data_IF_190873432718
#
_entry.id   IF_190873432718
#
_cell.length_a   1.000
_cell.length_b   1.000
_cell.length_c   1.000
_cell.angle_alpha   90.00
_cell.angle_beta   90.00
_cell.angle_gamma   90.00
#
_symmetry.space_group_name_H-M   'P 1'
#
loop_
_entity.id
_entity.type
_entity.pdbx_description
1 polymer ?
#
# COMPACT_ATOMS: atom_id res chain seq x y z
N UNK A 1 4.95 4.72 22.34
CA UNK A 1 4.62 4.69 21.33
C UNK A 1 3.48 5.47 20.89
N UNK A 2 4.17 6.26 19.34
CA UNK A 2 3.12 7.21 18.90
C UNK A 2 1.99 6.03 18.12
N UNK A 3 0.62 6.74 18.41
CA UNK A 3 -0.49 6.43 17.89
C UNK A 3 -1.42 6.80 17.08
N UNK A 4 -1.03 6.06 15.90
CA UNK A 4 -1.93 6.47 14.76
C UNK A 4 -1.52 4.98 13.78
N UNK A 5 -2.53 4.36 13.45
CA UNK A 5 -2.43 3.70 12.56
C UNK A 5 -3.17 3.21 11.42
N UNK A 6 -2.15 2.46 10.53
CA UNK A 6 -2.86 2.73 9.09
C UNK A 6 -4.65 2.35 8.72
N UNK A 7 -5.27 3.24 8.03
CA UNK A 7 -6.65 2.84 7.73
C UNK A 7 -6.87 1.92 6.41
N UNK A 8 -8.08 1.67 6.71
CA UNK A 8 -8.32 0.32 6.01
C UNK A 8 -7.73 0.88 4.14
N UNK A 9 -8.10 2.07 3.94
CA UNK A 9 -8.34 2.72 2.66
C UNK A 9 -7.18 3.34 2.01
N UNK A 10 -6.08 3.59 3.08
CA UNK A 10 -5.46 4.63 2.89
C UNK A 10 -3.58 3.92 2.23
N UNK A 11 -3.35 4.53 1.45
CA UNK A 11 -2.01 3.84 0.79
C UNK A 11 -0.70 4.07 1.25
N UNK A 12 0.13 3.07 1.84
CA UNK A 12 1.24 2.77 2.29
C UNK A 12 2.38 4.18 2.74
N UNK A 13 2.60 4.94 1.60
CA UNK A 13 3.19 5.86 1.44
C UNK A 13 2.67 7.08 2.02
N UNK A 14 0.62 7.46 2.04
CA UNK A 14 0.22 8.43 2.84
C UNK A 14 0.86 7.98 4.70
N UNK A 15 0.52 7.11 4.68
CA UNK A 15 0.59 6.40 6.18
C UNK A 15 1.91 7.09 6.66
N UNK A 16 3.09 6.37 5.60
CA UNK A 16 4.31 6.43 5.99
C UNK A 16 4.57 8.00 5.74
N UNK A 17 4.32 9.40 5.38
CA UNK A 17 4.70 10.28 5.55
C UNK A 17 4.08 11.02 6.72
N UNK A 18 2.61 10.39 7.15
CA UNK A 18 1.64 11.07 8.51
C UNK A 18 2.69 10.33 9.20
N UNK A 19 3.44 9.26 9.42
CA UNK A 19 3.55 8.85 10.92
C UNK A 19 4.63 9.20 11.13
N UNK A 20 5.41 9.19 9.59
CA UNK A 20 6.77 10.16 10.02
C UNK A 20 6.83 11.44 10.52
N UNK A 21 6.20 12.44 9.80
CA UNK A 21 5.88 13.51 10.55
C UNK A 21 5.32 13.80 12.36
N UNK A 22 4.59 12.83 12.57
CA UNK A 22 4.51 12.66 13.81
C UNK A 22 5.73 12.57 14.76
N UNK A 23 6.31 11.30 13.72
CA UNK A 23 7.48 10.35 14.90
C UNK A 23 8.93 12.14 15.08
N UNK A 24 8.68 13.33 14.10
CA UNK A 24 9.83 14.10 14.44
C UNK A 24 8.93 15.47 15.10
N UNK A 25 7.95 15.37 15.03
CA UNK A 25 7.17 16.38 16.30
C UNK A 25 7.04 16.23 17.46
N UNK A 26 6.72 14.67 17.54
CA UNK A 26 7.27 14.64 18.69
C UNK A 26 8.42 13.85 19.77
N UNK A 27 9.51 13.50 18.80
CA UNK A 27 11.30 13.85 18.88
C UNK A 27 11.84 14.38 17.30
N UNK A 28 12.07 15.57 17.71
CA UNK A 28 13.23 15.87 16.31
C UNK A 28 13.81 15.15 15.81
N UNK A 29 14.55 14.66 17.01
CA UNK A 29 16.19 13.62 17.15
C UNK A 29 15.88 12.02 17.36
N UNK A 30 14.72 11.87 17.30
CA UNK A 30 14.56 10.43 16.99
C UNK A 30 15.35 9.55 16.09
N UNK A 31 15.93 8.41 16.69
CA UNK A 31 16.74 7.46 15.74
C UNK A 31 15.71 6.82 14.54
N UNK A 32 16.28 6.88 13.22
CA UNK A 32 15.63 6.22 12.05
C UNK A 32 15.15 4.82 12.72
N UNK A 33 15.83 4.20 13.06
CA UNK A 33 15.44 2.44 13.74
C UNK A 33 13.80 2.22 14.63
N UNK A 34 14.45 3.46 15.54
CA UNK A 34 13.03 3.96 16.24
C UNK A 34 11.88 3.98 15.75
N UNK A 35 12.20 5.01 14.50
CA UNK A 35 10.90 5.39 13.59
C UNK A 35 10.12 4.33 12.93
N UNK A 36 11.14 3.32 12.70
CA UNK A 36 10.74 2.13 11.65
C UNK A 36 10.23 1.14 12.32
N UNK A 37 10.32 0.86 13.84
CA UNK A 37 9.87 0.17 14.74
C UNK A 37 8.45 0.64 14.89
N UNK A 38 8.29 1.97 14.97
CA UNK A 38 6.89 2.82 14.89
C UNK A 38 5.94 2.58 13.79
N UNK A 39 6.53 2.79 12.68
CA UNK A 39 5.91 2.46 11.70
C UNK A 39 5.56 1.07 11.73
N UNK A 40 6.29 -0.06 11.75
CA UNK A 40 5.82 -1.59 11.34
C UNK A 40 5.01 -1.52 12.87
N UNK A 41 4.76 -1.56 13.51
CA UNK A 41 3.78 -1.45 14.96
C UNK A 41 2.63 -1.00 14.81
N UNK A 42 2.56 -0.56 13.86
CA UNK A 42 1.12 0.37 13.57
C UNK A 42 0.28 0.23 11.98
N UNK A 43 1.34 -0.08 11.34
CA UNK A 43 1.10 -0.55 9.89
C UNK A 43 0.11 -2.04 9.33
N UNK A 44 -0.49 -2.04 8.66
CA UNK A 44 -1.48 -3.49 7.98
C UNK A 44 -0.85 -4.28 8.30
N UNK A 45 -1.19 -5.09 9.10
CA UNK A 45 -0.55 -6.49 9.78
C UNK A 45 -0.09 -7.74 8.85
N UNK A 46 -1.00 -7.07 7.67
CA UNK A 46 -0.39 -8.03 6.49
C UNK A 46 0.94 -7.47 6.23
N UNK A 47 0.73 -6.40 5.56
CA UNK A 47 2.19 -6.05 5.31
C UNK A 47 2.95 -6.08 6.41
N UNK A 48 2.68 -5.51 7.48
CA UNK A 48 3.97 -5.98 8.73
C UNK A 48 4.70 -7.24 8.59
N UNK A 49 3.44 -8.27 8.30
CA UNK A 49 4.08 -9.47 7.93
C UNK A 49 5.18 -9.77 7.09
N UNK A 50 4.93 -9.10 5.84
CA UNK A 50 5.57 -9.39 4.54
C UNK A 50 6.70 -8.68 5.18
N UNK A 51 6.56 -7.54 5.61
CA UNK A 51 8.31 -6.07 6.06
C UNK A 51 9.03 -7.42 6.43
N UNK A 52 8.61 -8.56 7.86
CA UNK A 52 9.19 -9.47 8.58
C UNK A 52 9.57 -10.31 8.50
N UNK A 53 9.35 -11.11 7.31
CA UNK A 53 9.39 -12.05 6.72
C UNK A 53 10.85 -11.77 5.72
N UNK A 54 11.39 -10.83 5.26
CA UNK A 54 12.40 -10.92 4.48
C UNK A 54 13.48 -10.99 5.26
N UNK A 55 14.19 -11.72 4.70
CA UNK A 55 15.95 -12.02 5.27
C UNK A 55 17.14 -10.12 5.30
N UNK A 56 16.30 -9.56 4.80
CA UNK A 56 17.30 -8.24 5.22
C UNK A 56 15.88 -7.23 6.34
N UNK A 57 16.93 -7.05 7.39
CA UNK A 57 16.08 -5.75 8.07
C UNK A 57 16.04 -4.36 7.79
N UNK A 58 14.74 -4.18 7.73
CA UNK A 58 14.14 -2.95 7.45
C UNK A 58 14.40 -1.93 8.67
N UNK A 59 15.60 -1.35 8.50
CA UNK A 59 16.17 -0.53 9.46
C UNK A 59 16.24 0.63 9.32
N UNK A 60 16.25 1.27 7.96
CA UNK A 60 16.11 2.40 7.50
C UNK A 60 14.52 2.85 7.14
N UNK A 61 14.95 4.37 7.04
CA UNK A 61 13.28 4.65 6.20
C UNK A 61 13.38 4.95 4.92
N UNK A 62 14.53 4.79 4.37
CA UNK A 62 14.87 4.87 2.81
C UNK A 62 14.29 2.89 2.30
N UNK A 63 14.64 2.44 2.99
CA UNK A 63 13.91 0.28 2.98
C UNK A 63 12.62 0.57 2.89
N UNK A 64 12.28 1.16 4.18
CA UNK A 64 10.77 1.28 4.09
C UNK A 64 9.94 1.83 3.30
N UNK A 65 10.25 3.26 2.74
CA UNK A 65 10.15 3.49 1.86
C UNK A 65 9.83 2.61 0.57
N UNK A 66 11.15 2.38 0.29
CA UNK A 66 10.60 1.20 -1.23
C UNK A 66 9.80 0.25 -1.41
N UNK A 67 9.53 -0.42 0.06
CA UNK A 67 8.38 -1.02 0.01
C UNK A 67 7.05 -0.50 0.35
N UNK A 68 6.97 0.51 1.39
CA UNK A 68 5.85 1.24 0.93
C UNK A 68 5.26 1.49 -0.57
N UNK A 69 6.07 2.12 -1.66
CA UNK A 69 6.14 2.24 -2.66
C UNK A 69 5.14 1.02 -3.71
N UNK A 70 5.98 0.32 -3.39
CA UNK A 70 5.99 -1.26 -4.14
C UNK A 70 4.53 -1.54 -3.83
N UNK A 71 4.06 -1.27 -2.08
CA UNK A 71 2.76 -2.14 -2.14
C UNK A 71 1.84 -1.31 -2.79
N UNK A 72 2.06 0.22 -2.95
CA UNK A 72 0.89 0.89 -2.92
C UNK A 72 0.49 0.93 -5.34
N UNK A 73 2.16 -0.09 -5.59
CA UNK A 73 1.90 -0.27 -7.10
C UNK A 73 0.46 -1.61 -7.03
N UNK A 74 1.06 -2.34 -5.94
CA UNK A 74 0.78 -3.60 -5.87
C UNK A 74 -0.95 -3.41 -6.17
N UNK A 75 -1.53 -2.63 -5.14
CA UNK A 75 -2.54 -2.05 -4.81
C UNK A 75 -3.24 -1.62 -5.67
N UNK A 76 -2.65 -0.45 -7.03
CA UNK A 76 -3.32 -0.02 -7.50
C UNK A 76 -3.24 -1.28 -9.18
N UNK A 77 -2.23 -1.72 -9.38
CA UNK A 77 -2.57 -3.11 -10.75
C UNK A 77 -3.77 -4.16 -9.78
N UNK A 78 -3.87 -4.17 -8.61
CA UNK A 78 -5.23 -4.93 -8.04
C UNK A 78 -6.48 -4.87 -8.41
N UNK A 79 -6.64 -3.15 -8.02
CA UNK A 79 -7.65 -2.16 -8.45
C UNK A 79 -7.73 -2.47 -10.04
N UNK A 80 -6.75 -1.94 -10.83
CA UNK A 80 -7.15 -1.87 -12.11
C UNK A 80 -7.33 -3.30 -12.83
N UNK A 81 -7.11 -4.55 -12.13
CA UNK A 81 -7.30 -6.18 -12.84
C UNK A 81 -9.01 -6.23 -12.40
N UNK A 82 -9.32 -5.73 -11.46
CA UNK A 82 -10.46 -5.95 -10.77
C UNK A 82 -11.43 -5.09 -11.80
N UNK A 83 -11.35 -3.83 -11.85
CA UNK A 83 -11.89 -2.96 -13.57
C UNK A 83 -12.43 -4.07 -14.72
N UNK A 84 -10.70 -4.49 -14.96
CA UNK A 84 -10.74 -5.01 -16.13
C UNK A 84 -11.88 -6.29 -16.22
N UNK A 85 -11.78 -6.80 -14.92
CA UNK A 85 -13.01 -8.42 -14.87
C UNK A 85 -14.15 -7.55 -14.80
N UNK A 86 -14.53 -6.71 -14.56
CA UNK A 86 -15.67 -6.15 -14.42
C UNK A 86 -16.27 -4.80 -15.74
N UNK A 87 -15.29 -5.09 -16.71
CA UNK A 87 -15.96 -5.06 -17.99
C UNK A 87 -16.88 -6.36 -18.24
N UNK A 88 -17.90 -6.86 -18.78
CA UNK A 88 -18.42 -7.52 -19.12
C UNK A 88 -18.01 -7.86 -20.64
N UNK A 89 -17.00 -9.05 -21.38
CA UNK A 89 -17.44 -9.08 -22.60
C UNK A 89 -18.69 -9.41 -23.33
N UNK A 90 -20.19 -8.60 -22.47
CA UNK A 90 -21.37 -8.62 -23.01
C UNK A 90 -21.44 -7.27 -24.42
N UNK A 91 -20.23 -6.41 -24.28
CA UNK A 91 -20.68 -5.47 -25.38
C UNK A 91 -20.25 -5.86 -26.58
N UNK A 92 -19.31 -7.36 -26.85
CA UNK A 92 -18.46 -8.09 -27.97
C UNK A 92 -20.04 -8.50 -28.41
N UNK A 93 -20.83 -9.81 -27.54
CA UNK A 93 -21.46 -10.45 -27.81
C UNK A 93 -23.16 -9.42 -28.54
N UNK A 94 -23.08 -8.65 -27.90
CA UNK A 94 -24.68 -7.69 -28.38
C UNK A 94 -24.12 -6.88 -29.77
N UNK A 95 -22.87 -6.23 -29.95
CA UNK A 95 -22.76 -6.11 -31.02
C UNK A 95 -22.40 -6.97 -32.57
N UNK A 96 -22.39 -8.04 -31.81
CA UNK A 96 -21.83 -9.27 -32.64
C UNK A 96 -23.83 -9.74 -33.44
N UNK A 97 -24.33 -10.08 -32.03
CA UNK A 97 -26.12 -10.52 -32.66
C UNK A 97 -26.58 -8.99 -33.38
N UNK A 98 -26.16 -8.01 -33.59
CA UNK A 98 -26.53 -6.86 -34.24
C UNK A 98 -26.39 -6.45 -35.46
N UNK A 99 -25.32 -6.84 -35.40
CA UNK A 99 -24.37 -7.42 -37.28
C UNK A 99 -25.17 -8.20 -37.71
N UNK A 100 -25.72 -9.24 -37.29
CA UNK A 100 -25.84 -10.96 -38.44
C UNK A 100 -27.74 -10.59 -38.27
N UNK A 101 -28.20 -9.41 -37.65
CA UNK A 101 -29.88 -9.58 -38.20
C UNK A 101 -30.28 -8.94 -39.47
N UNK A 102 -29.29 -8.31 -40.27
CA UNK A 102 -29.48 -8.05 -41.59
C UNK A 102 -29.66 -8.79 -42.93
#
# INVERSE_FOLDING_TARGET
>A
MIKREQQPCESVTAYFDDKLSLCREYNPNMVESLIVHHLIATINPQIAKQILRSDAPVDTLGKFWNIAKTEDLNETYAKLAQLNIHRPQSILLELILLTTKN
#
